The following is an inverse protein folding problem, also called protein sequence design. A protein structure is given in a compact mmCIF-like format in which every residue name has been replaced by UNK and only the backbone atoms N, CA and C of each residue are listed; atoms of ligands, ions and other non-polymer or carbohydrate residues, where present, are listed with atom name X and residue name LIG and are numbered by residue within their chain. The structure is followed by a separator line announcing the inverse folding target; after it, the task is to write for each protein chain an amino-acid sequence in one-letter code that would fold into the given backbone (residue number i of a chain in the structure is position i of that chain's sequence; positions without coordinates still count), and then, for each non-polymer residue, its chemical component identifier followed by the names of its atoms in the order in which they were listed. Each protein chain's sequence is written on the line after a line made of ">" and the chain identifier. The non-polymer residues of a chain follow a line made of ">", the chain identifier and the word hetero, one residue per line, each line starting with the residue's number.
data_IF_149131436517
#
_entry.id   IF_149131436517
#
_cell.length_a   1.000
_cell.length_b   1.000
_cell.length_c   1.000
_cell.angle_alpha   90.00
_cell.angle_beta   90.00
_cell.angle_gamma   90.00
#
_symmetry.space_group_name_H-M   'P 1'
#
loop_
_entity.id
_entity.type
_entity.pdbx_description
1 polymer ?
#
# COMPACT_ATOMS: atom_id res chain seq x y z
N UNK A 1 -17.43 -12.13 -15.82
CA UNK A 1 -16.22 -11.20 -16.09
C UNK A 1 -14.97 -11.08 -14.65
N UNK A 2 -13.67 -11.50 -14.82
CA UNK A 2 -12.95 -11.06 -13.95
C UNK A 2 -12.58 -9.55 -14.18
N UNK A 3 -13.03 -8.82 -13.22
CA UNK A 3 -12.39 -7.25 -13.02
C UNK A 3 -11.02 -7.11 -12.27
N UNK A 4 -10.09 -6.53 -12.44
CA UNK A 4 -8.88 -6.09 -11.33
C UNK A 4 -9.31 -5.54 -10.00
N UNK A 5 -11.17 -5.68 -9.84
CA UNK A 5 -11.60 -5.54 -8.38
C UNK A 5 -11.67 -6.65 -7.78
N UNK A 6 -12.05 -7.72 -8.84
CA UNK A 6 -12.21 -9.02 -7.95
C UNK A 6 -10.84 -9.48 -7.65
N UNK A 7 -9.49 -9.33 -8.31
CA UNK A 7 -8.31 -10.01 -7.65
C UNK A 7 -8.16 -8.83 -6.63
N UNK A 8 -8.46 -8.08 -6.28
CA UNK A 8 -8.02 -7.64 -5.03
C UNK A 8 -8.80 -7.70 -4.14
N UNK A 9 -9.96 -7.88 -4.17
CA UNK A 9 -10.99 -8.55 -3.38
C UNK A 9 -10.85 -9.75 -2.97
N UNK A 10 -10.15 -10.98 -3.84
CA UNK A 10 -10.11 -11.67 -3.32
C UNK A 10 -8.51 -11.95 -2.39
N UNK A 11 -7.67 -10.89 -3.03
CA UNK A 11 -6.42 -10.75 -2.21
C UNK A 11 -6.30 -9.93 -1.03
N UNK A 12 -7.19 -9.19 -0.31
CA UNK A 12 -8.15 -9.03 1.02
C UNK A 12 -8.25 -9.64 1.67
N UNK A 13 -9.22 -10.87 0.81
CA UNK A 13 -9.85 -12.50 1.81
C UNK A 13 -8.68 -13.20 1.96
N UNK A 14 -7.88 -13.54 1.22
CA UNK A 14 -6.70 -14.23 1.53
C UNK A 14 -6.10 -13.65 2.49
N UNK A 15 -5.22 -12.07 2.89
CA UNK A 15 -4.85 -11.63 3.63
C UNK A 15 -5.46 -11.88 4.86
N UNK A 16 -6.83 -11.43 4.83
CA UNK A 16 -7.59 -11.81 6.63
C UNK A 16 -7.54 -13.13 6.60
N UNK A 17 -7.86 -13.89 6.20
CA UNK A 17 -7.53 -15.52 6.64
C UNK A 17 -5.99 -15.74 6.91
N UNK A 18 -5.19 -15.48 5.80
CA UNK A 18 -4.10 -15.86 5.90
C UNK A 18 -3.31 -15.40 7.65
N UNK A 19 -3.76 -13.58 7.63
CA UNK A 19 -3.19 -13.10 8.91
C UNK A 19 -4.06 -13.95 9.95
N UNK A 20 -5.47 -14.33 9.85
CA UNK A 20 -6.24 -15.13 11.04
C UNK A 20 -5.51 -16.64 10.88
N UNK A 21 -5.03 -17.30 10.16
CA UNK A 21 -4.12 -18.16 10.15
C UNK A 21 -3.17 -18.37 10.87
N UNK A 22 -2.24 -17.28 10.71
CA UNK A 22 -0.68 -16.77 11.45
C UNK A 22 -1.04 -16.73 12.97
N UNK A 23 -1.82 -15.88 13.14
CA UNK A 23 -2.41 -15.45 14.74
C UNK A 23 -2.46 -16.70 15.19
N UNK A 24 -3.46 -17.85 14.74
CA UNK A 24 -4.03 -18.90 15.27
C UNK A 24 -2.95 -19.58 15.76
N UNK A 25 -1.68 -19.89 14.76
CA UNK A 25 -0.83 -20.98 14.99
C UNK A 25 0.33 -20.27 15.40
N UNK A 26 0.56 -19.25 15.91
CA UNK A 26 1.79 -18.37 16.55
C UNK A 26 1.27 -18.70 17.87
N UNK A 27 -0.55 -17.95 18.48
CA UNK A 27 -0.93 -17.90 19.81
C UNK A 27 -1.27 -19.40 20.40
N UNK A 28 -1.83 -20.97 19.79
CA UNK A 28 -2.49 -21.80 19.53
C UNK A 28 -1.19 -22.84 20.95
N UNK A 29 -2.04 -23.96 20.75
CA UNK A 29 -0.81 -25.18 20.94
C UNK A 29 -0.01 -25.88 19.87
N UNK A 30 0.01 -24.94 18.58
CA UNK A 30 0.52 -25.42 17.39
C UNK A 30 2.12 -25.56 17.31
N UNK A 31 3.01 -25.21 18.30
CA UNK A 31 4.24 -25.52 18.04
C UNK A 31 4.86 -26.98 17.70
N UNK A 32 6.00 -26.78 16.41
CA UNK A 32 6.26 -27.80 16.29
C UNK A 32 5.29 -28.44 14.99
N UNK A 33 4.53 -28.12 14.32
CA UNK A 33 3.63 -28.40 12.96
C UNK A 33 4.60 -27.90 12.08
N UNK A 34 5.33 -27.01 12.02
CA UNK A 34 6.23 -26.29 10.90
C UNK A 34 7.15 -27.64 10.45
N UNK A 35 7.55 -28.36 11.68
CA UNK A 35 8.35 -29.46 11.45
C UNK A 35 8.03 -30.79 10.26
N UNK A 36 6.47 -30.96 10.32
CA UNK A 36 5.81 -31.49 9.40
C UNK A 36 6.35 -31.30 8.20
N UNK A 37 6.62 -29.91 7.40
CA UNK A 37 6.47 -29.52 6.76
C UNK A 37 8.48 -29.15 6.38
N UNK A 38 9.39 -29.92 7.23
CA UNK A 38 10.84 -29.36 6.93
C UNK A 38 11.10 -27.90 7.27
N UNK A 39 10.05 -27.04 7.64
CA UNK A 39 10.78 -25.62 8.38
C UNK A 39 11.53 -25.57 9.53
N UNK A 40 11.92 -25.34 10.16
CA UNK A 40 12.21 -24.25 11.20
C UNK A 40 11.50 -23.48 11.78
N UNK A 41 11.06 -23.31 12.88
CA UNK A 41 10.19 -22.15 13.93
C UNK A 41 10.40 -20.78 12.98
N UNK A 42 11.83 -20.25 12.93
CA UNK A 42 12.22 -19.33 12.37
C UNK A 42 11.87 -18.99 10.60
N UNK A 43 12.30 -20.06 10.04
CA UNK A 43 11.38 -20.10 8.60
C UNK A 43 10.30 -19.88 8.60
N UNK A 44 8.87 -20.75 9.04
CA UNK A 44 8.16 -20.61 9.26
C UNK A 44 7.63 -19.11 9.80
N UNK A 45 8.06 -18.69 10.22
CA UNK A 45 8.25 -16.78 10.98
C UNK A 45 7.81 -16.02 9.58
N UNK A 46 9.21 -16.32 9.01
CA UNK A 46 9.75 -15.39 7.97
C UNK A 46 9.08 -15.51 6.86
N UNK A 47 8.71 -16.80 6.51
CA UNK A 47 7.16 -17.22 5.64
C UNK A 47 6.02 -16.76 5.74
N UNK A 48 5.91 -16.77 6.81
CA UNK A 48 4.30 -16.17 6.99
C UNK A 48 4.19 -15.02 6.84
N UNK A 49 5.15 -14.03 7.80
CA UNK A 49 5.40 -12.88 7.61
C UNK A 49 5.93 -12.28 5.99
N UNK A 50 6.73 -12.81 4.72
CA UNK A 50 6.94 -12.21 3.92
C UNK A 50 5.49 -12.53 3.18
N UNK A 51 5.19 -13.60 3.31
CA UNK A 51 3.34 -14.16 2.35
C UNK A 51 2.90 -13.07 2.91
N UNK A 52 2.37 -12.75 4.02
CA UNK A 52 1.11 -11.32 4.16
C UNK A 52 1.80 -10.26 3.48
N UNK A 53 2.96 -9.72 3.60
CA UNK A 53 3.69 -8.39 3.27
C UNK A 53 3.29 -8.76 1.68
N UNK A 54 3.53 -9.83 0.70
CA UNK A 54 3.51 -9.96 -0.75
C UNK A 54 2.10 -9.97 -0.89
N UNK A 55 0.86 -10.33 -0.26
CA UNK A 55 -0.68 -10.34 -0.12
C UNK A 55 -1.09 -8.52 -0.36
N UNK A 56 -0.32 -8.63 1.03
CA UNK A 56 -0.83 -7.23 1.45
C UNK A 56 -0.77 -5.81 0.40
N UNK A 57 0.28 -6.33 -0.15
CA UNK A 57 0.69 -5.30 -1.78
C UNK A 57 0.07 -5.73 -2.92
N UNK A 58 -0.95 -6.50 -2.84
CA UNK A 58 -1.66 -6.67 -4.07
C UNK A 58 -2.85 -6.26 -3.50
N UNK A 59 -2.93 -6.26 -2.15
CA UNK A 59 -4.72 -6.55 -1.23
C UNK A 59 -5.11 -4.66 -1.65
N UNK A 60 -4.10 -3.72 -1.05
CA UNK A 60 -3.71 -2.27 -1.01
C UNK A 60 -2.91 -1.70 -2.06
N UNK A 61 -3.37 -1.57 -3.46
CA UNK A 61 -2.65 -1.46 -4.31
C UNK A 61 -2.62 0.82 -4.53
N UNK A 62 -2.72 0.83 -3.51
CA UNK A 62 -3.34 2.76 -3.61
C UNK A 62 -2.14 2.77 -1.96
N UNK A 63 -2.02 1.72 -1.13
CA UNK A 63 -1.06 2.43 -0.09
C UNK A 63 -0.16 2.36 0.29
N UNK A 64 1.49 3.03 0.72
CA UNK A 64 2.91 2.86 0.05
C UNK A 64 2.91 1.77 0.78
N UNK A 65 4.07 1.40 0.29
CA UNK A 65 5.05 -0.52 0.45
C UNK A 65 5.56 -0.45 1.65
N UNK A 66 5.84 0.55 2.05
CA UNK A 66 6.49 1.03 3.77
C UNK A 66 5.60 1.13 5.05
N UNK A 67 4.38 1.65 4.59
CA UNK A 67 3.25 1.63 5.77
C UNK A 67 2.89 -0.25 5.76
N UNK A 68 2.66 -0.67 4.58
CA UNK A 68 2.11 -2.32 4.73
C UNK A 68 3.26 -3.14 5.35
N UNK A 69 4.81 -2.59 4.73
CA UNK A 69 5.96 -3.75 5.81
C UNK A 69 5.78 -2.85 7.21
N UNK A 70 5.66 -1.80 7.30
CA UNK A 70 5.79 -1.32 9.00
C UNK A 70 4.42 -2.12 10.13
N UNK A 71 3.12 -2.31 8.84
CA UNK A 71 2.23 -2.98 9.71
C UNK A 71 2.52 -4.24 9.79
N UNK A 72 2.99 -5.18 9.09
CA UNK A 72 3.22 -6.69 8.91
C UNK A 72 4.30 -6.80 10.14
N UNK A 73 5.18 -5.47 10.55
CA UNK A 73 6.15 -6.02 11.30
C UNK A 73 5.38 -5.71 12.76
N UNK A 74 4.45 -4.50 13.27
CA UNK A 74 3.79 -4.37 13.85
C UNK A 74 2.40 -5.60 14.60
N UNK A 75 2.31 -6.32 13.59
CA UNK A 75 1.40 -7.31 13.60
C UNK A 75 2.55 -8.57 14.08
N UNK A 76 3.24 -8.90 13.65
CA UNK A 76 4.32 -9.71 14.35
C UNK A 76 4.82 -9.52 15.81
N UNK A 77 4.97 -8.19 16.25
CA UNK A 77 5.15 -7.48 17.58
C UNK A 77 4.22 -7.33 18.87
N UNK A 78 3.11 -7.44 17.91
CA UNK A 78 1.63 -7.69 19.18
C UNK A 78 1.21 -9.01 19.17
N UNK A 79 1.47 -9.87 18.10
CA UNK A 79 2.03 -11.20 18.57
C UNK A 79 2.53 -11.44 19.29
N UNK A 80 3.89 -11.17 19.55
CA UNK A 80 5.01 -11.39 21.20
C UNK A 80 3.87 -10.71 22.06
N UNK A 81 3.42 -9.86 22.45
CA UNK A 81 2.79 -8.60 22.78
C UNK A 81 2.04 -9.86 23.55
N UNK A 82 1.21 -10.52 22.80
CA UNK A 82 0.06 -11.16 23.02
C UNK A 82 0.38 -12.69 23.66
N UNK A 83 1.76 -13.30 23.66
CA UNK A 83 1.97 -14.42 23.70
C UNK A 83 2.70 -14.02 25.19
N UNK A 84 3.32 -12.75 25.61
CA UNK A 84 4.04 -12.75 27.10
C UNK A 84 2.99 -12.33 28.17
N UNK A 85 1.72 -11.85 27.38
CA UNK A 85 0.25 -11.83 28.28
C UNK A 85 -0.48 -13.38 28.23
N UNK A 86 0.23 -14.21 27.62
CA UNK A 86 -0.52 -15.49 27.69
C UNK A 86 -0.10 -16.80 28.22
N UNK A 87 1.91 -16.22 29.19
CA UNK A 87 2.53 -16.78 29.57
C UNK A 87 3.00 -17.73 28.98
N UNK A 88 3.05 -17.90 27.54
CA UNK A 88 3.83 -18.52 26.84
C UNK A 88 5.51 -17.09 26.71
N UNK A 89 6.28 -18.11 26.31
CA UNK A 89 8.09 -17.58 25.70
C UNK A 89 7.74 -16.25 24.45
N UNK A 90 7.63 -15.48 24.86
CA UNK A 90 7.96 -14.29 24.04
C UNK A 90 9.07 -14.46 23.71
N UNK A 91 9.57 -14.35 22.21
CA UNK A 91 11.08 -14.48 21.92
C UNK A 91 11.27 -13.33 20.67
N UNK A 92 12.24 -12.43 21.08
CA UNK A 92 12.82 -11.69 20.47
C UNK A 92 12.98 -11.97 19.03
N UNK A 93 13.52 -13.38 19.24
CA UNK A 93 14.07 -13.97 17.96
C UNK A 93 12.90 -14.41 16.63
N UNK A 94 11.68 -14.23 17.08
CA UNK A 94 11.10 -14.80 16.17
C UNK A 94 10.26 -13.39 16.00
N UNK A 95 10.38 -12.42 16.46
CA UNK A 95 10.29 -11.04 15.50
C UNK A 95 11.11 -10.47 14.44
N UNK A 96 12.12 -11.26 14.83
CA UNK A 96 13.85 -10.61 13.65
C UNK A 96 13.28 -11.55 13.20
N UNK A 97 12.67 -12.73 12.81
CA UNK A 97 12.23 -13.80 11.74
C UNK A 97 11.08 -13.40 10.72
N UNK A 98 9.94 -12.73 11.77
CA UNK A 98 8.85 -11.56 10.94
C UNK A 98 9.75 -10.66 9.93
N UNK A 99 10.25 -10.06 10.94
CA UNK A 99 11.19 -8.89 10.22
C UNK A 99 12.12 -8.80 8.70
N UNK A 100 12.81 -9.80 9.08
CA UNK A 100 13.51 -10.58 8.05
C UNK A 100 12.58 -10.77 6.62
N UNK A 101 11.36 -11.85 7.36
CA UNK A 101 9.88 -12.36 5.98
C UNK A 101 10.15 -11.37 5.53
N UNK A 102 9.47 -9.93 5.95
CA UNK A 102 9.01 -8.68 5.44
C UNK A 102 9.58 -8.13 4.41
N UNK A 103 11.26 -7.75 4.83
CA UNK A 103 12.42 -7.54 4.57
C UNK A 103 12.90 -7.87 3.28
N UNK A 104 12.75 -9.18 3.44
CA UNK A 104 13.11 -9.65 2.05
C UNK A 104 11.76 -9.79 0.94
N UNK A 105 10.70 -9.77 1.32
CA UNK A 105 9.77 -9.57 0.18
C UNK A 105 9.59 -7.73 -0.52
N UNK A 106 9.67 -6.97 0.79
CA UNK A 106 9.74 -5.76 0.85
C UNK A 106 11.10 -4.84 -0.35
N UNK A 107 12.31 -5.59 -0.03
CA UNK A 107 13.30 -5.70 -1.04
C UNK A 107 13.20 -6.11 -2.36
N UNK A 108 12.47 -7.46 -2.52
CA UNK A 108 12.31 -8.20 -3.43
C UNK A 108 11.30 -7.02 -4.61
N UNK A 109 10.40 -6.85 -4.19
CA UNK A 109 9.49 -5.51 -5.00
C UNK A 109 10.14 -4.52 -5.34
N UNK A 110 11.20 -3.95 -4.40
CA UNK A 110 11.23 -2.83 -5.14
C UNK A 110 12.47 -2.80 -6.83
N UNK A 111 13.05 -4.27 -6.73
CA UNK A 111 13.87 -4.95 -7.61
C UNK A 111 13.22 -4.64 -9.28
N UNK A 112 11.55 -4.65 -9.34
CA UNK A 112 11.49 -4.16 -10.74
C UNK A 112 11.13 -2.82 -10.99
N UNK A 113 11.11 -1.96 -10.07
CA UNK A 113 10.93 -0.38 -10.05
C UNK A 113 12.80 -0.04 -10.53
N UNK A 114 13.51 -0.67 -9.54
CA UNK A 114 14.66 -0.71 -10.14
C UNK A 114 15.36 -1.44 -11.51
N UNK A 115 14.66 -1.95 -11.88
CA UNK A 115 15.07 -2.78 -13.49
C UNK A 115 14.31 -2.22 -14.35
N UNK A 116 13.57 -1.60 -14.06
CA UNK A 116 12.32 -0.25 -15.39
C UNK A 116 13.21 1.00 -15.14
N UNK A 117 13.87 1.61 -13.90
CA UNK A 117 14.25 2.38 -14.34
C UNK A 117 15.65 2.67 -14.73
N UNK A 118 16.21 1.37 -14.39
CA UNK A 118 17.90 0.90 -15.32
C UNK A 118 17.86 0.99 -16.87
N UNK A 119 16.59 0.55 -17.68
CA UNK A 119 16.16 0.43 -18.43
C UNK A 119 15.79 2.13 -19.33
N UNK A 120 14.93 2.34 -19.03
CA UNK A 120 14.34 3.51 -18.88
C UNK A 120 15.60 5.01 -18.63
N UNK A 121 16.31 4.93 -18.22
CA UNK A 121 17.03 6.00 -16.73
C UNK A 121 18.68 5.72 -17.05
N UNK A 122 19.03 4.54 -17.63
CA UNK A 122 20.47 4.12 -17.56
C UNK A 122 21.63 5.41 -18.72
N UNK A 123 21.29 6.23 -18.74
CA UNK A 123 21.56 6.88 -19.35
C UNK A 123 21.73 8.84 -18.59
N UNK A 124 20.48 8.67 -18.07
CA UNK A 124 20.57 9.67 -17.51
C UNK A 124 21.71 9.93 -16.20
N UNK A 125 22.04 11.03 -16.13
CA UNK A 125 22.98 11.69 -15.16
C UNK A 125 21.74 11.73 -13.82
N UNK A 126 22.10 11.19 -12.47
CA UNK A 126 21.76 11.70 -11.34
C UNK A 126 21.03 13.10 -11.13
N UNK A 127 21.74 14.03 -11.54
CA UNK A 127 21.91 15.50 -11.29
C UNK A 127 20.16 15.85 -12.76
N UNK A 128 20.43 15.08 -13.20
CA UNK A 128 19.09 15.58 -14.69
C UNK A 128 17.94 14.72 -13.57
N UNK A 129 17.56 13.68 -12.93
CA UNK A 129 16.81 13.24 -12.28
C UNK A 129 16.17 14.08 -11.21
N UNK A 130 16.98 14.20 -10.58
CA UNK A 130 16.88 15.81 -10.04
C UNK A 130 16.53 17.16 -10.03
N UNK A 131 16.71 17.37 -11.00
CA UNK A 131 16.07 18.72 -11.23
C UNK A 131 14.31 18.04 -12.15
N UNK A 132 14.04 17.24 -12.83
CA UNK A 132 12.87 16.61 -13.39
C UNK A 132 12.18 16.61 -12.17
N UNK A 133 12.39 16.16 -10.61
CA UNK A 133 11.85 15.60 -9.70
C UNK A 133 11.34 16.74 -9.26
N UNK A 134 12.35 18.40 -9.20
CA UNK A 134 12.01 19.68 -8.95
C UNK A 134 11.06 20.47 -9.93
N UNK A 135 10.89 20.16 -10.94
CA UNK A 135 10.24 20.86 -12.16
C UNK A 135 8.43 20.20 -11.87
N UNK A 136 8.52 18.81 -11.86
CA UNK A 136 7.35 17.90 -11.69
C UNK A 136 6.34 18.37 -9.88
N UNK A 137 7.49 18.95 -9.21
CA UNK A 137 6.65 19.11 -7.35
C UNK A 137 6.35 20.87 -8.02
N UNK A 138 6.95 21.37 -8.95
CA UNK A 138 6.54 22.87 -8.65
C UNK A 138 5.86 23.07 -9.39
N UNK A 139 5.24 22.56 -10.96
CA UNK A 139 4.20 21.73 -11.53
C UNK A 139 3.07 21.60 -11.11
N UNK A 140 3.52 20.70 -9.92
CA UNK A 140 2.30 20.12 -9.05
C UNK A 140 1.96 21.58 -8.14
N UNK A 141 2.65 22.13 -7.97
CA UNK A 141 2.19 23.29 -6.22
C UNK A 141 1.34 24.53 -7.51
N UNK A 142 1.93 24.69 -8.74
CA UNK A 142 0.68 25.71 -9.36
C UNK A 142 -0.16 25.13 -10.24
N UNK A 143 -0.44 24.26 -9.83
CA UNK A 143 -1.74 23.71 -10.09
C UNK A 143 -3.13 24.20 -9.34
N UNK A 144 -2.78 25.44 -8.71
CA UNK A 144 -3.84 26.22 -8.22
C UNK A 144 -4.82 26.06 -8.88
N UNK A 145 -5.91 25.41 -9.23
CA UNK A 145 -7.28 25.72 -9.95
C UNK A 145 -7.67 27.19 -10.16
N UNK A 146 -7.67 27.53 -11.11
CA UNK A 146 -8.34 29.14 -11.56
C UNK A 146 -9.88 29.48 -11.17
N UNK A 147 -10.08 29.31 -9.99
CA UNK A 147 -11.15 29.22 -8.89
C UNK A 147 -12.10 30.67 -9.16
N UNK A 148 -11.12 31.62 -9.32
CA UNK A 148 -11.14 32.98 -9.28
C UNK A 148 -11.09 33.84 -10.29
N UNK A 149 -10.86 33.55 -11.53
CA UNK A 149 -11.01 34.08 -13.10
C UNK A 149 -12.26 33.69 -13.57
N UNK A 150 -12.69 32.57 -13.35
CA UNK A 150 -14.19 31.96 -13.77
C UNK A 150 -15.06 32.79 -13.03
N UNK A 151 -15.68 33.49 -12.03
CA UNK A 151 -16.47 34.12 -11.26
C UNK A 151 -16.92 35.22 -11.89
N UNK A 152 -15.64 36.05 -11.95
CA UNK A 152 -15.34 37.46 -12.63
C UNK A 152 -16.44 37.44 -13.74
N UNK A 153 -15.31 36.98 -14.40
CA UNK A 153 -16.12 36.55 -15.79
C UNK A 153 -17.36 36.20 -16.45
N UNK A 154 -17.93 35.66 -15.42
CA UNK A 154 -19.30 34.86 -15.67
C UNK A 154 -20.68 35.85 -14.86
N UNK A 155 -19.86 37.11 -13.95
CA UNK A 155 -20.63 37.80 -13.35
C UNK A 155 -20.62 39.06 -14.00
N UNK A 156 -19.76 39.57 -14.85
CA UNK A 156 -19.56 40.16 -15.93
C UNK A 156 -20.64 39.84 -17.28
N UNK A 157 -21.11 38.92 -17.19
CA UNK A 157 -21.05 38.49 -18.87
C UNK A 157 -23.09 38.42 -18.91
N UNK A 158 -23.09 38.20 -17.17
CA UNK A 158 -24.88 37.68 -17.34
C UNK A 158 -24.61 36.43 -17.35
N UNK A 159 -25.24 35.79 -16.19
CA UNK A 159 -25.30 34.03 -15.71
C UNK A 159 -25.70 33.96 -17.26
N UNK A 160 -25.46 32.60 -17.31
CA UNK A 160 -26.25 31.57 -18.05
C UNK A 160 -27.70 31.97 -17.90
N UNK A 161 -27.98 31.34 -16.73
CA UNK A 161 -29.83 31.37 -16.33
C UNK A 161 -30.17 33.18 -16.64
N UNK A 162 -29.60 33.96 -16.93
CA UNK A 162 -29.98 35.20 -17.09
C UNK A 162 -30.14 35.40 -19.02
N UNK A 163 -29.01 35.06 -19.50
CA UNK A 163 -29.62 34.29 -20.59
C UNK A 163 -30.57 33.30 -21.22
N UNK A 164 -31.01 32.19 -20.52
CA UNK A 164 -32.04 31.43 -20.47
C UNK A 164 -33.36 31.96 -20.54
N UNK A 165 -33.65 33.04 -19.65
CA UNK A 165 -34.97 33.64 -19.30
C UNK A 165 -35.45 34.57 -20.94
N UNK A 166 -34.15 35.54 -20.93
CA UNK A 166 -34.56 36.36 -22.04
C UNK A 166 -35.02 35.80 -23.42
N UNK A 167 -34.80 34.58 -23.66
CA UNK A 167 -35.29 33.82 -24.56
C UNK A 167 -36.38 33.57 -25.07
N UNK A 168 -37.41 33.33 -24.11
CA UNK A 168 -38.59 33.29 -23.82
C UNK A 168 -39.57 34.68 -23.36
N UNK A 169 -40.27 35.12 -24.35
CA UNK A 169 -41.28 36.26 -23.50
C UNK A 169 -42.55 35.38 -23.16
N UNK A 170 -42.89 35.60 -22.19
CA UNK A 170 -44.17 35.08 -21.27
C UNK A 170 -45.25 36.31 -22.71
N UNK A 171 -45.63 35.28 -23.09
CA UNK A 171 -47.00 36.25 -23.58
C UNK A 171 -48.25 36.01 -22.61
N UNK A 172 -49.09 37.45 -22.90
CA UNK A 172 -50.57 37.41 -22.26
C UNK A 172 -50.94 36.62 -21.37
#
# INVERSE_FOLDING_TARGET
>A
MLTPNHVVTAAKAVLFVGAGTAVTLMLGPYQGLEQAFGLSDKAAHALAFGGLTAVSFLAFPRMRRNDLAVAAILLGASIEVAQFFAHRSASVTDLAADAVGVAVVYLASHIEAVRRDARERGAMDFADISAQKNRRRRRRGNVVMPAAESAEAESARGGFAARATARFPRGA
#
